data_IF_456946268375
#
_entry.id   IF_456946268375
#
_cell.length_a   1.000
_cell.length_b   1.000
_cell.length_c   1.000
_cell.angle_alpha   90.00
_cell.angle_beta   90.00
_cell.angle_gamma   90.00
#
_symmetry.space_group_name_H-M   'P 1'
#
loop_
_entity.id
_entity.type
_entity.pdbx_description
1 polymer ?
#
# COMPACT_ATOMS: atom_id res chain seq x y z
N UNK A 1 6.31 -1.66 -18.90
CA UNK A 1 7.04 -1.43 -17.41
C UNK A 1 6.31 -0.56 -16.46
N UNK A 2 5.74 -1.31 -15.23
CA UNK A 2 5.35 -0.63 -14.40
C UNK A 2 6.47 0.29 -13.23
N UNK A 3 5.86 1.33 -12.07
CA UNK A 3 6.86 1.80 -11.32
C UNK A 3 6.47 1.54 -9.71
N UNK A 4 6.05 0.06 -10.02
CA UNK A 4 5.73 -0.38 -8.58
C UNK A 4 6.93 -0.73 -7.70
N UNK A 5 7.04 -0.88 -6.72
CA UNK A 5 8.16 -1.15 -5.69
C UNK A 5 7.07 -1.80 -4.31
N UNK A 6 7.97 -2.67 -3.67
CA UNK A 6 7.24 -3.75 -2.88
C UNK A 6 8.16 -3.73 -1.33
N UNK A 7 7.91 -3.63 -0.37
CA UNK A 7 8.27 -3.88 1.17
C UNK A 7 8.21 -4.88 1.43
N UNK A 8 9.14 -5.55 2.45
CA UNK A 8 8.87 -6.68 2.94
C UNK A 8 7.84 -7.14 3.80
N UNK A 9 7.04 -5.85 4.21
CA UNK A 9 5.34 -6.16 5.07
C UNK A 9 4.50 -6.01 4.13
N UNK A 10 4.53 -6.28 3.35
CA UNK A 10 3.69 -6.89 1.65
C UNK A 10 2.72 -5.54 1.27
N UNK A 11 4.03 -4.92 1.39
CA UNK A 11 2.72 -3.26 1.10
C UNK A 11 3.49 -2.50 -0.60
N UNK A 12 2.68 -2.33 -1.34
CA UNK A 12 3.12 -1.85 -2.25
C UNK A 12 2.89 -0.37 -2.90
N UNK A 13 3.87 -0.14 -3.36
CA UNK A 13 4.20 2.01 -3.72
C UNK A 13 4.05 1.74 -5.32
N UNK A 14 3.32 2.43 -6.20
CA UNK A 14 3.40 2.54 -7.54
C UNK A 14 3.56 4.09 -7.78
N UNK A 15 4.65 5.04 -8.18
CA UNK A 15 4.97 6.73 -8.57
C UNK A 15 3.97 6.65 -9.72
N UNK A 16 3.43 7.96 -9.61
CA UNK A 16 2.52 8.53 -11.15
C UNK A 16 3.38 8.78 -12.22
N UNK A 17 3.14 9.67 -13.39
CA UNK A 17 3.95 9.52 -14.58
C UNK A 17 4.47 11.08 -13.86
N UNK A 18 3.86 11.67 -12.92
CA UNK A 18 4.24 12.90 -12.21
C UNK A 18 5.93 13.31 -11.94
N UNK A 19 5.80 11.75 -11.24
CA UNK A 19 7.24 11.37 -10.20
C UNK A 19 7.16 12.26 -8.81
N UNK A 20 6.15 12.79 -8.66
CA UNK A 20 5.82 13.50 -7.43
C UNK A 20 4.70 12.70 -6.19
N UNK A 21 3.70 11.85 -7.15
CA UNK A 21 2.78 11.49 -6.60
C UNK A 21 2.98 9.65 -6.58
N UNK A 22 2.26 9.18 -5.32
CA UNK A 22 2.15 7.71 -5.52
C UNK A 22 1.08 7.04 -4.98
N UNK A 23 1.01 5.73 -5.09
CA UNK A 23 -0.53 4.86 -5.02
C UNK A 23 0.03 4.10 -3.85
N UNK A 24 -0.57 3.84 -2.94
CA UNK A 24 0.35 2.36 -1.83
C UNK A 24 -1.24 1.76 -1.75
N UNK A 25 -0.87 0.25 -2.08
CA UNK A 25 -2.00 -1.07 -1.52
C UNK A 25 -0.97 -1.55 -1.05
N UNK A 26 -1.64 -2.73 -0.71
CA UNK A 26 -0.99 -4.05 -0.45
C UNK A 26 -0.99 -5.43 -1.03
N UNK A 27 -0.65 -6.25 -1.20
CA UNK A 27 -0.17 -7.18 -2.09
C UNK A 27 -1.03 -8.07 -2.18
N UNK A 28 -1.02 -9.00 -3.07
CA UNK A 28 -2.22 -10.26 -3.29
C UNK A 28 -1.87 -11.29 -1.94
N UNK A 29 -0.09 -11.48 -1.94
CA UNK A 29 0.15 -12.28 -0.50
C UNK A 29 -0.05 -11.73 1.01
N UNK A 30 -0.81 -10.58 1.20
CA UNK A 30 -0.71 -9.40 1.88
C UNK A 30 -2.63 -10.24 2.27
N UNK A 31 -2.92 -9.84 1.28
CA UNK A 31 -4.98 -10.45 1.25
C UNK A 31 -5.23 -11.56 1.47
N UNK A 32 -4.26 -12.60 0.83
CA UNK A 32 -4.59 -13.68 0.80
C UNK A 32 -4.57 -14.26 2.19
N UNK A 33 -2.60 -13.91 2.78
CA UNK A 33 -2.51 -14.10 3.94
C UNK A 33 -3.55 -13.92 5.08
N UNK A 34 -4.28 -12.51 5.07
CA UNK A 34 -5.58 -11.68 5.68
C UNK A 34 -6.73 -12.51 5.74
N UNK A 35 -7.20 -13.34 4.63
CA UNK A 35 -8.27 -13.77 3.96
C UNK A 35 -9.61 -12.50 3.92
N UNK A 36 -10.58 -12.53 3.85
CA UNK A 36 -12.04 -11.55 4.05
C UNK A 36 -11.79 -10.38 5.08
N UNK A 37 -11.89 -9.56 3.93
CA UNK A 37 -11.29 -8.08 4.49
C UNK A 37 -12.20 -7.59 4.40
N UNK A 38 -12.86 -7.01 5.64
CA UNK A 38 -14.20 -6.44 6.10
C UNK A 38 -13.94 -4.95 7.05
N UNK A 39 -13.02 -4.70 6.80
CA UNK A 39 -12.72 -2.89 7.67
C UNK A 39 -11.16 -2.30 7.32
N UNK A 40 -11.50 -0.82 6.42
CA UNK A 40 -10.11 -0.70 6.22
C UNK A 40 -10.27 0.76 7.18
N UNK A 41 -9.44 1.17 7.39
CA UNK A 41 -9.45 2.07 8.50
C UNK A 41 -8.17 3.05 7.71
N UNK A 42 -8.48 4.02 6.91
CA UNK A 42 -7.59 5.04 5.60
C UNK A 42 -7.07 6.27 6.52
N UNK A 43 -5.77 6.70 6.12
CA UNK A 43 -5.03 8.24 6.98
C UNK A 43 -6.06 9.19 6.40
N UNK A 44 -6.29 10.28 7.08
CA UNK A 44 -7.05 11.72 6.89
C UNK A 44 -6.08 12.09 5.89
N UNK A 45 -6.70 12.78 4.86
CA UNK A 45 -6.18 14.00 4.41
C UNK A 45 -5.14 14.71 4.47
N UNK A 46 -4.29 15.39 4.00
CA UNK A 46 -3.43 16.18 4.79
C UNK A 46 -2.27 15.74 5.68
N UNK A 47 -2.50 14.41 6.50
CA UNK A 47 -1.70 13.65 7.22
C UNK A 47 -0.28 13.35 6.45
N UNK A 48 0.88 14.15 7.56
CA UNK A 48 2.40 13.66 6.51
C UNK A 48 2.71 12.60 7.68
N UNK A 49 3.38 11.41 7.39
CA UNK A 49 4.45 10.58 7.53
C UNK A 49 5.22 10.43 7.42
N UNK A 50 6.40 9.93 8.23
CA UNK A 50 7.35 9.11 7.72
C UNK A 50 7.68 7.82 7.41
N UNK A 51 8.36 7.49 6.99
CA UNK A 51 9.01 6.11 5.95
C UNK A 51 8.88 5.54 7.37
N UNK A 52 8.13 3.97 6.71
CA UNK A 52 7.98 3.29 8.30
C UNK A 52 6.82 3.35 9.27
N UNK A 53 6.29 4.74 9.00
CA UNK A 53 4.66 4.79 10.01
C UNK A 53 3.27 3.91 9.75
N UNK A 54 3.12 3.51 10.28
CA UNK A 54 1.41 2.84 10.28
C UNK A 54 0.55 4.22 10.11
N UNK A 55 0.35 3.76 8.57
CA UNK A 55 -0.58 4.66 7.72
C UNK A 55 -1.35 4.53 7.51
N UNK A 56 -2.16 3.08 7.82
CA UNK A 56 -3.59 2.35 7.72
C UNK A 56 -3.85 1.16 8.30
N UNK A 57 -4.67 1.08 8.69
CA UNK A 57 -5.01 -0.40 9.30
C UNK A 57 -5.85 -1.36 8.69
N UNK A 58 -6.34 -2.96 8.29
CA UNK A 58 -7.02 -3.62 7.31
C UNK A 58 -7.27 -4.60 8.64
N UNK A 59 -9.16 -4.43 8.89
CA UNK A 59 -9.00 -5.60 9.80
C UNK A 59 -9.92 -6.56 8.47
N UNK A 60 -9.55 -8.16 9.29
CA UNK A 60 -10.01 -8.89 8.78
C UNK A 60 -10.87 -10.46 9.32
N UNK A 61 -12.11 -10.66 8.74
CA UNK A 61 -12.66 -11.68 10.16
C UNK A 61 -11.82 -12.10 10.75
N UNK A 62 -10.35 -12.41 10.25
CA UNK A 62 -9.40 -13.64 11.49
C UNK A 62 -8.42 -12.42 12.28
N UNK A 63 -8.28 -11.04 11.45
CA UNK A 63 -6.95 -10.60 12.59
C UNK A 63 -7.40 -8.70 11.91
N UNK A 64 -6.47 -8.30 12.81
CA UNK A 64 -6.28 -7.12 12.39
C UNK A 64 -4.65 -6.51 11.56
N UNK A 65 -4.34 -5.77 11.02
CA UNK A 65 -2.51 -5.77 10.63
C UNK A 65 -2.35 -4.77 10.32
N UNK A 66 -1.58 -4.01 10.46
CA UNK A 66 -0.72 -2.16 10.01
C UNK A 66 -0.21 -2.64 8.99
N UNK A 67 -0.76 -1.28 7.94
CA UNK A 67 -0.10 -0.82 7.21
C UNK A 67 0.96 0.22 6.71
N UNK A 68 1.96 0.07 6.85
CA UNK A 68 3.71 0.15 7.06
C UNK A 68 3.85 1.49 5.61
N UNK A 69 3.94 2.35 5.47
CA UNK A 69 3.85 3.53 4.51
C UNK A 69 5.32 2.79 3.97
N UNK A 70 5.40 2.56 2.66
CA UNK A 70 6.55 2.65 1.95
C UNK A 70 7.76 3.58 1.76
N UNK A 71 6.63 4.95 1.74
CA UNK A 71 7.52 6.26 1.84
C UNK A 71 7.12 7.30 2.54
N UNK A 72 7.76 8.06 3.08
CA UNK A 72 7.22 9.35 3.72
C UNK A 72 6.43 10.16 2.61
N UNK A 73 5.58 11.06 3.45
CA UNK A 73 4.87 11.80 2.38
C UNK A 73 3.70 12.38 2.71
N UNK A 74 2.72 13.02 2.26
CA UNK A 74 1.60 13.55 2.40
C UNK A 74 0.32 13.44 2.46
N UNK A 75 -0.79 12.51 2.37
CA UNK A 75 -1.98 11.77 1.87
C UNK A 75 -2.87 13.07 1.24
N UNK A 76 -2.51 12.74 -0.02
CA UNK A 76 -3.53 13.71 -0.59
C UNK A 76 -4.89 13.23 -1.73
N UNK A 77 -4.90 11.63 -1.38
CA UNK A 77 -5.90 11.02 -1.60
C UNK A 77 -6.30 9.92 -0.77
N UNK A 78 -7.70 9.25 -0.04
CA UNK A 78 -7.68 7.80 -0.24
C UNK A 78 -8.91 7.63 -1.14
N UNK A 79 -9.14 6.10 -1.06
CA UNK A 79 -9.82 5.34 -1.87
C UNK A 79 -11.06 5.39 -1.10
N UNK A 80 -12.22 5.90 -1.34
CA UNK A 80 -13.39 5.81 -1.08
C UNK A 80 -14.44 4.57 -1.20
N UNK A 81 -13.74 3.97 -2.36
CA UNK A 81 -14.51 3.06 -2.94
C UNK A 81 -14.35 1.70 -1.76
N UNK A 82 -13.14 1.76 -1.93
CA UNK A 82 -12.62 0.96 -1.01
C UNK A 82 -12.70 0.80 0.88
N UNK A 83 -13.14 1.88 1.37
CA UNK A 83 -14.03 1.98 2.80
C UNK A 83 -15.40 1.77 2.43
N UNK A 84 -16.08 2.04 1.34
CA UNK A 84 -17.31 1.33 1.32
C UNK A 84 -17.74 0.05 0.74
N UNK A 85 -16.54 -0.47 0.24
CA UNK A 85 -16.48 -2.04 -0.23
C UNK A 85 -14.80 -2.66 0.13
N UNK A 86 -14.79 -3.13 1.29
CA UNK A 86 -13.34 -3.48 1.70
C UNK A 86 -12.99 -5.08 0.79
N UNK A 87 -13.42 -5.62 0.57
CA UNK A 87 -13.71 -6.89 -0.12
C UNK A 87 -12.74 -6.29 -1.76
N UNK A 88 -13.08 -5.06 -1.99
CA UNK A 88 -11.77 -4.70 -3.17
C UNK A 88 -10.61 -5.02 -3.13
N UNK A 89 -9.55 -5.04 -1.85
CA UNK A 89 -8.70 -5.67 -1.51
C UNK A 89 -8.51 -6.93 -1.47
N UNK A 90 -9.16 -7.32 -1.49
CA UNK A 90 -9.18 -9.21 -1.75
C UNK A 90 -9.35 -9.26 -3.08
N UNK A 91 -10.32 -8.93 -4.10
CA UNK A 91 -10.39 -9.05 -5.46
C UNK A 91 -9.57 -8.39 -6.29
N UNK A 92 -9.24 -7.08 -5.92
CA UNK A 92 -8.43 -6.41 -6.67
C UNK A 92 -7.04 -5.69 -6.15
N UNK A 93 -6.49 -6.12 -5.10
CA UNK A 93 -5.45 -4.90 -4.37
C UNK A 93 -4.77 -4.66 -5.19
N UNK A 94 -4.14 -4.70 -6.69
CA UNK A 94 -3.35 -4.01 -6.99
C UNK A 94 -3.55 -2.52 -7.85
N UNK A 95 -4.91 -2.85 -7.89
CA UNK A 95 -5.49 -1.60 -8.74
C UNK A 95 -6.69 -0.94 -8.19
N UNK A 96 -7.69 -1.50 -8.23
CA UNK A 96 -9.04 -1.16 -7.88
C UNK A 96 -9.07 -0.93 -6.06
N UNK A 97 -8.37 -1.87 -5.55
CA UNK A 97 -8.31 -2.12 -3.73
C UNK A 97 -7.37 -1.14 -3.23
N UNK A 98 -6.45 -0.40 -4.39
CA UNK A 98 -5.75 1.12 -3.58
C UNK A 98 -6.37 1.28 -2.16
N UNK A 99 -5.42 1.67 -1.97
CA UNK A 99 -5.52 2.41 -0.15
C UNK A 99 -5.68 4.14 -0.62
N UNK A 100 -4.90 4.30 -0.97
CA UNK A 100 -4.71 6.72 -0.49
C UNK A 100 -3.21 6.12 -1.03
N UNK A 101 -2.95 7.66 -2.16
CA UNK A 101 -2.05 8.67 -2.57
C UNK A 101 -1.05 9.45 -1.66
N UNK A 102 0.10 9.80 -2.01
CA UNK A 102 0.79 10.65 -1.28
C UNK A 102 1.69 11.67 -2.09
N UNK A 103 1.52 12.52 -1.90
CA UNK A 103 2.81 13.25 -2.28
C UNK A 103 4.25 13.20 -1.85
N UNK A 104 5.20 12.21 -2.61
CA UNK A 104 6.81 11.89 -1.85
C UNK A 104 7.43 12.85 -1.36
N UNK A 105 7.95 12.85 -0.57
CA UNK A 105 8.99 13.61 0.31
C UNK A 105 10.07 13.65 0.16
N UNK A 106 10.53 12.38 0.11
CA UNK A 106 11.70 12.35 -0.51
C UNK A 106 11.82 10.73 -1.69
N UNK A 107 12.07 10.94 -2.98
CA UNK A 107 12.27 10.70 -4.11
C UNK A 107 13.17 9.09 -3.58
N UNK A 108 14.27 9.00 -3.46
CA UNK A 108 14.95 8.01 -3.05
C UNK A 108 14.82 7.21 -2.30
N UNK A 109 14.06 7.41 -1.85
CA UNK A 109 12.94 6.24 -0.38
C UNK A 109 12.45 5.13 -1.90
N UNK A 110 12.37 5.59 -2.70
CA UNK A 110 11.72 4.39 -3.59
C UNK A 110 12.63 3.43 -4.26
N UNK A 111 14.09 4.33 -4.60
CA UNK A 111 14.62 3.30 -5.25
C UNK A 111 15.32 2.12 -4.26
N UNK A 112 14.98 2.24 -3.12
CA UNK A 112 15.65 1.61 -2.01
C UNK A 112 14.57 0.28 -1.43
N UNK A 113 13.39 0.48 -2.32
CA UNK A 113 12.47 -1.01 -2.16
C UNK A 113 12.85 -1.76 -3.26
N UNK A 114 11.79 -3.12 -3.02
CA UNK A 114 12.17 -4.12 -4.55
C UNK A 114 11.33 -3.81 -5.25
N UNK A 115 12.09 -4.15 -6.72
CA UNK A 115 11.54 -4.08 -7.77
C UNK A 115 10.60 -4.96 -8.01
N UNK A 116 9.75 -5.48 -8.81
CA UNK A 116 9.11 -6.43 -9.06
C UNK A 116 9.97 -7.53 -9.66
N UNK A 117 10.96 -7.97 -9.60
CA UNK A 117 11.99 -9.08 -9.70
C UNK A 117 12.58 -9.34 -8.25
N UNK A 118 12.57 -8.60 -7.65
CA UNK A 118 13.58 -8.31 -6.35
C UNK A 118 12.36 -8.84 -5.19
N UNK A 119 11.00 -8.58 -6.07
CA UNK A 119 9.64 -8.81 -4.71
C UNK A 119 9.05 -10.47 -4.98
N UNK A 120 9.58 -10.43 -6.29
CA UNK A 120 9.53 -12.21 -6.91
C UNK A 120 9.53 -13.61 -5.89
N UNK A 121 11.30 -12.92 -5.84
CA UNK A 121 12.49 -13.48 -5.41
C UNK A 121 11.91 -13.86 -3.80
N UNK A 122 11.83 -12.56 -2.73
CA UNK A 122 11.71 -12.14 -1.86
C UNK A 122 10.28 -13.28 -1.50
N UNK A 123 9.20 -13.33 -2.21
CA UNK A 123 7.73 -13.97 -1.99
C UNK A 123 7.76 -15.43 -2.18
N UNK A 124 8.42 -15.76 -2.83
CA UNK A 124 9.47 -17.49 -2.85
C UNK A 124 9.93 -17.48 -1.27
N UNK A 125 10.09 -17.14 -0.58
CA UNK A 125 11.01 -17.22 0.51
C UNK A 125 9.98 -17.24 1.83
N UNK A 126 9.16 -15.60 1.42
CA UNK A 126 7.95 -15.48 2.86
C UNK A 126 6.89 -16.54 2.84
#
# INVERSE_FOLDING_TARGET
MNNRRYTPEQVWIEAAADGITATVGITHHAQDALGDIVFVELPALGTSFDQNAVAAIVESVKTAADVFIPAGGEVVQVNEDLRANPSLANTDPLQAGWFFKIRLADLAQLSALMDDARYREFEKTA
#
